data_IF_157160756310
#
_entry.id   IF_157160756310
#
_cell.length_a   1.000
_cell.length_b   1.000
_cell.length_c   1.000
_cell.angle_alpha   90.00
_cell.angle_beta   90.00
_cell.angle_gamma   90.00
#
_symmetry.space_group_name_H-M   'P 1'
#
loop_
_entity.id
_entity.type
_entity.pdbx_description
1 polymer ?
#
# COMPACT_ATOMS: atom_id res chain seq x y z
N UNK A 1 -0.96 -34.11 -21.39
CA UNK A 1 -0.80 -33.56 -20.55
C UNK A 1 -0.53 -32.14 -19.60
N UNK A 2 -2.21 -31.99 -19.32
CA UNK A 2 -2.33 -30.85 -18.63
C UNK A 2 -1.80 -29.81 -17.66
N UNK A 3 -1.11 -28.13 -17.78
CA UNK A 3 -0.46 -28.15 -17.06
C UNK A 3 -1.36 -26.70 -16.11
N UNK A 4 -1.26 -26.09 -14.66
CA UNK A 4 -2.26 -25.37 -13.90
C UNK A 4 -1.31 -24.13 -13.15
N UNK A 5 -1.89 -22.54 -13.03
CA UNK A 5 -0.94 -21.92 -12.37
C UNK A 5 -2.56 -21.39 -10.96
N UNK A 6 -2.19 -21.40 -10.27
CA UNK A 6 -2.70 -20.59 -9.22
C UNK A 6 -2.68 -19.06 -8.70
N UNK A 7 -3.73 -18.48 -9.35
CA UNK A 7 -3.28 -17.08 -8.66
C UNK A 7 -4.05 -16.37 -8.02
N UNK A 8 -3.73 -15.41 -6.44
CA UNK A 8 -5.02 -14.51 -6.04
C UNK A 8 -6.00 -15.46 -5.25
N UNK A 9 -5.14 -16.83 -4.59
CA UNK A 9 -5.72 -17.29 -3.15
C UNK A 9 -4.50 -16.48 -1.75
N UNK A 10 -4.90 -17.27 -0.66
CA UNK A 10 -4.54 -17.12 0.44
C UNK A 10 -3.94 -18.43 0.50
N UNK A 11 -2.66 -18.04 1.38
CA UNK A 11 -1.51 -19.68 1.47
C UNK A 11 -2.17 -20.78 1.93
N UNK A 12 -3.05 -21.05 2.34
CA UNK A 12 -4.34 -21.97 2.98
C UNK A 12 -4.36 -22.35 2.12
N UNK A 13 -5.61 -21.71 1.34
CA UNK A 13 -6.18 -22.57 -0.12
C UNK A 13 -5.50 -22.48 -1.33
N UNK A 14 -4.43 -21.89 -1.58
CA UNK A 14 -3.77 -22.31 -2.57
C UNK A 14 -2.65 -23.62 -2.62
N UNK A 15 -2.68 -23.94 -1.32
CA UNK A 15 -1.94 -24.99 -0.81
C UNK A 15 -2.87 -26.38 -1.70
N UNK A 16 -4.67 -26.37 -0.61
CA UNK A 16 -5.26 -27.09 -1.39
C UNK A 16 -5.55 -27.13 -2.28
N UNK A 17 -5.90 -26.16 -3.51
CA UNK A 17 -6.03 -26.26 -4.86
C UNK A 17 -4.57 -27.27 -5.02
N UNK A 18 -4.10 -26.91 -5.19
CA UNK A 18 -2.28 -27.66 -5.64
C UNK A 18 -2.58 -28.53 -5.37
N UNK A 19 -3.33 -29.54 -4.05
CA UNK A 19 -3.08 -30.92 -3.78
C UNK A 19 -4.37 -31.86 -4.56
N UNK A 20 -5.26 -31.14 -4.74
CA UNK A 20 -6.43 -31.48 -5.54
C UNK A 20 -5.74 -31.60 -7.35
N UNK A 21 -5.02 -30.19 -7.64
CA UNK A 21 -4.47 -30.49 -8.98
C UNK A 21 -3.90 -30.98 -9.54
N UNK A 22 -2.56 -31.91 -8.44
CA UNK A 22 -1.95 -33.01 -8.28
C UNK A 22 -2.69 -34.53 -8.69
N UNK A 23 -3.73 -34.76 -7.61
CA UNK A 23 -4.87 -36.10 -7.55
C UNK A 23 -5.85 -36.12 -8.90
N UNK A 24 -5.99 -34.81 -9.43
CA UNK A 24 -6.61 -34.39 -10.72
C UNK A 24 -5.88 -35.03 -11.98
N UNK A 25 -4.18 -34.74 -12.26
CA UNK A 25 -2.99 -35.53 -12.60
C UNK A 25 -2.55 -33.59 -13.11
N UNK A 26 -2.76 -32.95 -12.99
CA UNK A 26 -2.06 -31.49 -13.42
C UNK A 26 -0.86 -30.98 -12.95
N UNK A 27 -0.55 -30.58 -13.76
CA UNK A 27 1.35 -30.34 -13.72
C UNK A 27 1.16 -29.00 -13.44
N UNK A 28 1.47 -27.90 -12.22
CA UNK A 28 1.52 -27.19 -11.09
C UNK A 28 2.66 -26.64 -11.75
N UNK A 29 2.26 -25.15 -12.31
CA UNK A 29 3.18 -24.26 -12.42
C UNK A 29 3.62 -23.10 -11.50
N UNK A 30 4.09 -22.32 -11.20
CA UNK A 30 4.39 -21.12 -10.39
C UNK A 30 4.43 -19.83 -10.79
N UNK A 31 4.50 -19.72 -12.40
CA UNK A 31 4.19 -18.52 -13.29
C UNK A 31 3.52 -18.68 -14.37
N UNK A 32 3.03 -18.01 -15.06
CA UNK A 32 1.91 -18.00 -16.29
C UNK A 32 3.57 -18.19 -17.48
N UNK A 33 3.76 -19.43 -18.06
CA UNK A 33 4.85 -19.75 -18.81
C UNK A 33 4.31 -20.35 -20.10
N UNK A 34 4.78 -20.04 -21.30
CA UNK A 34 4.34 -20.68 -22.66
C UNK A 34 3.95 -22.02 -22.55
N UNK A 35 2.69 -22.61 -23.35
CA UNK A 35 2.49 -23.84 -23.08
C UNK A 35 1.86 -23.65 -21.53
N UNK A 36 1.25 -22.97 -20.89
CA UNK A 36 0.05 -23.23 -19.76
C UNK A 36 -0.95 -23.56 -20.28
N UNK A 37 -1.82 -24.61 -19.69
CA UNK A 37 -3.46 -25.07 -19.93
C UNK A 37 -3.79 -23.75 -19.36
N UNK A 38 -4.15 -23.78 -17.78
CA UNK A 38 -4.94 -22.93 -17.24
C UNK A 38 -4.49 -21.96 -16.13
N UNK A 39 -4.94 -20.86 -16.13
CA UNK A 39 -4.65 -20.03 -14.91
C UNK A 39 -6.16 -20.36 -13.77
N UNK A 40 -5.65 -20.42 -12.72
CA UNK A 40 -6.94 -20.38 -12.12
C UNK A 40 -6.94 -19.31 -11.04
N UNK A 41 -8.18 -18.53 -11.09
CA UNK A 41 -8.35 -17.44 -10.39
C UNK A 41 -8.44 -17.21 -9.60
N UNK A 42 -8.38 -16.74 -8.51
CA UNK A 42 -8.73 -16.62 -6.90
C UNK A 42 -9.22 -14.46 -7.06
N UNK A 43 -9.96 -14.82 -5.36
CA UNK A 43 -10.25 -13.03 -5.28
C UNK A 43 -9.11 -11.97 -5.31
N UNK A 44 -7.74 -12.39 -5.41
CA UNK A 44 -6.99 -11.22 -5.30
C UNK A 44 -6.33 -11.56 -6.45
N UNK A 45 -6.37 -12.07 -7.78
CA UNK A 45 -5.63 -12.68 -9.19
C UNK A 45 -5.27 -11.35 -9.73
N UNK A 46 -3.50 -11.06 -9.53
CA UNK A 46 -3.15 -10.10 -10.45
C UNK A 46 -3.21 -10.38 -11.64
N UNK A 47 -3.58 -9.06 -12.56
CA UNK A 47 -3.94 -8.91 -13.84
C UNK A 47 -2.64 -9.05 -14.74
N UNK A 48 -1.46 -8.96 -14.23
CA UNK A 48 -0.37 -9.24 -15.08
C UNK A 48 -0.22 -10.83 -15.44
N UNK A 49 -1.01 -11.62 -14.61
CA UNK A 49 -0.84 -12.99 -14.46
C UNK A 49 -2.34 -13.37 -15.57
N UNK A 50 -3.04 -12.45 -15.77
CA UNK A 50 -4.16 -12.89 -16.12
C UNK A 50 -4.00 -12.43 -17.59
N UNK A 51 -3.66 -11.39 -17.44
CA UNK A 51 -3.36 -10.72 -19.06
C UNK A 51 -1.55 -11.40 -20.02
N UNK A 52 -0.99 -11.98 -19.11
CA UNK A 52 0.13 -12.84 -19.58
C UNK A 52 -0.72 -13.99 -20.12
N UNK A 53 -1.62 -14.92 -19.43
CA UNK A 53 -2.49 -16.20 -19.58
C UNK A 53 -3.17 -15.87 -20.84
N UNK A 54 -4.15 -14.94 -21.25
CA UNK A 54 -5.06 -14.60 -22.37
C UNK A 54 -3.93 -14.27 -23.48
N UNK A 55 -2.40 -13.57 -23.56
CA UNK A 55 -1.52 -13.48 -23.98
C UNK A 55 -1.04 -14.85 -24.71
N UNK A 56 -0.69 -16.02 -23.92
CA UNK A 56 -0.45 -17.11 -23.95
C UNK A 56 -1.49 -18.36 -24.63
N UNK A 57 -2.88 -17.92 -24.57
CA UNK A 57 -4.48 -18.77 -24.82
C UNK A 57 -4.08 -19.71 -24.03
N UNK A 58 -3.96 -19.50 -22.41
CA UNK A 58 -4.28 -20.02 -21.64
C UNK A 58 -5.86 -19.44 -21.09
N UNK A 59 -6.31 -21.04 -20.37
CA UNK A 59 -7.79 -20.74 -19.75
C UNK A 59 -7.63 -20.18 -18.42
N UNK A 60 -8.60 -18.98 -18.54
CA UNK A 60 -9.04 -18.40 -17.26
C UNK A 60 -9.70 -19.09 -17.23
N UNK A 61 -9.38 -19.34 -15.51
CA UNK A 61 -10.95 -19.84 -14.15
C UNK A 61 -11.06 -19.95 -13.26
N UNK A 62 -12.50 -20.07 -12.79
CA UNK A 62 -12.80 -19.50 -11.39
C UNK A 62 -12.18 -20.98 -10.79
N UNK A 63 -12.11 -20.84 -9.21
CA UNK A 63 -11.82 -21.67 -8.16
C UNK A 63 -12.93 -22.68 -8.09
N UNK A 64 -14.20 -22.59 -8.46
CA UNK A 64 -15.43 -23.22 -8.59
C UNK A 64 -15.61 -23.82 -9.97
N UNK A 65 -14.94 -23.45 -11.06
CA UNK A 65 -15.17 -23.67 -12.31
C UNK A 65 -13.87 -25.00 -12.03
N UNK A 66 -12.47 -24.75 -11.20
CA UNK A 66 -11.40 -25.52 -11.21
C UNK A 66 -11.70 -27.21 -10.34
N UNK A 67 -13.18 -26.86 -9.61
CA UNK A 67 -13.35 -27.81 -8.94
C UNK A 67 -14.12 -28.81 -9.27
N UNK A 68 -15.21 -28.11 -10.24
CA UNK A 68 -16.31 -29.00 -10.94
C UNK A 68 -15.31 -29.58 -12.32
N UNK A 69 -14.30 -29.13 -12.84
CA UNK A 69 -13.37 -29.33 -13.76
C UNK A 69 -13.21 -31.05 -13.81
N UNK A 70 -13.92 -31.75 -14.39
CA UNK A 70 -13.71 -33.18 -14.52
C UNK A 70 -12.55 -33.28 -15.75
N UNK A 71 -11.48 -34.17 -15.12
CA UNK A 71 -10.67 -34.46 -16.78
C UNK A 71 -11.21 -36.38 -16.84
N UNK A 72 -11.85 -35.81 -18.35
CA UNK A 72 -11.67 -37.10 -19.17
C UNK A 72 -10.87 -37.30 -19.61
N UNK A 73 -10.18 -39.02 -18.68
CA UNK A 73 -9.71 -39.89 -19.65
C UNK A 73 -10.71 -40.72 -20.25
N UNK A 74 -10.70 -40.49 -21.77
CA UNK A 74 -11.27 -41.02 -22.63
C UNK A 74 -11.95 -42.63 -22.47
N UNK A 75 -12.91 -42.94 -22.77
CA UNK A 75 -13.44 -42.95 -23.95
C UNK A 75 -14.52 -42.48 -23.78
N UNK A 76 -15.04 -41.49 -24.96
CA UNK A 76 -16.15 -41.44 -26.02
C UNK A 76 -17.20 -41.42 -25.51
N UNK A 77 -18.00 -39.91 -26.02
CA UNK A 77 -19.24 -39.76 -26.47
C UNK A 77 -20.14 -38.28 -26.33
N UNK A 78 -20.17 -37.40 -27.35
CA UNK A 78 -21.32 -36.61 -27.62
C UNK A 78 -21.86 -35.54 -26.67
N UNK A 79 -22.17 -34.30 -27.32
CA UNK A 79 -23.46 -33.45 -27.20
C UNK A 79 -23.35 -32.75 -26.29
N UNK A 80 -24.06 -30.94 -25.87
CA UNK A 80 -23.31 -29.89 -26.67
C UNK A 80 -23.87 -28.85 -25.72
N UNK A 81 -23.29 -27.45 -26.17
CA UNK A 81 -23.48 -26.35 -25.30
C UNK A 81 -24.26 -25.34 -26.32
N UNK A 82 -25.13 -24.89 -26.03
CA UNK A 82 -25.98 -23.29 -26.68
C UNK A 82 -26.05 -22.54 -25.52
N UNK A 83 -25.61 -21.48 -25.54
CA UNK A 83 -25.83 -20.25 -25.09
C UNK A 83 -26.08 -19.65 -24.11
N UNK A 84 -25.95 -18.32 -23.58
CA UNK A 84 -26.18 -17.02 -23.85
C UNK A 84 -25.54 -16.07 -23.07
N UNK A 85 -24.86 -14.74 -24.09
CA UNK A 85 -24.81 -13.44 -23.35
C UNK A 85 -26.12 -12.86 -22.87
N UNK A 86 -26.00 -11.94 -21.85
CA UNK A 86 -27.20 -10.88 -21.19
C UNK A 86 -26.14 -10.05 -20.92
N UNK A 87 -26.50 -8.82 -21.23
CA UNK A 87 -25.53 -7.48 -20.92
C UNK A 87 -26.33 -6.53 -19.70
N UNK A 88 -25.35 -5.26 -19.33
CA UNK A 88 -25.91 -4.50 -18.49
C UNK A 88 -26.28 -4.58 -16.90
N UNK A 89 -26.16 -3.69 -15.61
CA UNK A 89 -25.85 -1.82 -16.23
C UNK A 89 -24.80 -1.06 -15.69
N UNK A 90 -24.92 0.22 -15.85
CA UNK A 90 -24.02 1.13 -15.96
C UNK A 90 -24.30 1.70 -14.03
N UNK A 91 -23.67 1.70 -13.38
CA UNK A 91 -23.31 2.50 -11.56
C UNK A 91 -22.20 3.23 -11.97
N UNK A 92 -22.69 4.79 -11.87
CA UNK A 92 -21.79 5.98 -10.59
C UNK A 92 -20.90 5.62 -10.29
N UNK A 93 -19.52 6.15 -11.37
CA UNK A 93 -18.32 5.90 -11.37
C UNK A 93 -17.18 6.97 -10.23
N UNK A 94 -17.58 6.79 -9.11
CA UNK A 94 -17.32 7.78 -7.98
C UNK A 94 -16.68 6.41 -6.98
N UNK A 95 -16.46 5.32 -6.93
CA UNK A 95 -15.76 4.40 -5.80
C UNK A 95 -14.63 3.79 -6.58
N UNK A 96 -14.36 3.84 -7.80
CA UNK A 96 -13.35 3.12 -8.48
C UNK A 96 -11.71 3.43 -7.94
N UNK A 97 -11.75 2.44 -6.88
CA UNK A 97 -10.38 2.16 -6.10
C UNK A 97 -9.08 2.08 -6.82
N UNK A 98 -8.53 2.78 -7.26
CA UNK A 98 -7.27 2.96 -8.03
C UNK A 98 -6.23 2.19 -7.53
N UNK A 99 -5.42 1.77 -8.26
CA UNK A 99 -4.16 0.51 -7.79
C UNK A 99 -3.10 0.82 -8.37
N UNK A 100 -1.98 0.29 -7.82
CA UNK A 100 -0.98 -0.16 -8.74
C UNK A 100 -0.56 -0.79 -9.63
N UNK A 101 -1.85 -1.61 -9.89
CA UNK A 101 -1.91 -2.41 -10.90
C UNK A 101 -2.55 -1.97 -11.94
N UNK A 102 -3.17 -0.90 -11.90
CA UNK A 102 -4.49 -0.32 -12.94
C UNK A 102 -3.53 0.17 -13.75
N UNK A 103 -4.31 0.23 -15.27
CA UNK A 103 -4.00 0.16 -16.61
C UNK A 103 -3.49 2.02 -16.16
N UNK A 104 -2.00 2.50 -16.56
CA UNK A 104 -1.53 3.02 -16.25
C UNK A 104 0.01 4.04 -17.07
N UNK A 105 0.33 4.59 -17.99
CA UNK A 105 1.35 4.30 -18.87
C UNK A 105 2.27 4.58 -17.78
N UNK A 106 2.85 5.37 -17.03
CA UNK A 106 3.81 5.72 -15.57
C UNK A 106 3.83 4.52 -14.76
N UNK A 107 2.68 3.52 -14.45
CA UNK A 107 2.37 2.68 -13.49
C UNK A 107 3.26 1.40 -14.62
N UNK A 108 2.79 1.43 -16.34
CA UNK A 108 3.33 -0.12 -16.94
C UNK A 108 4.64 0.38 -17.23
N UNK A 109 5.49 1.12 -17.22
CA UNK A 109 6.74 1.97 -17.39
C UNK A 109 7.61 1.79 -16.33
N UNK A 110 7.18 1.99 -14.89
CA UNK A 110 7.66 1.88 -13.51
C UNK A 110 7.47 -0.02 -13.48
N UNK A 111 7.06 -0.52 -13.54
CA UNK A 111 6.63 -2.07 -13.67
C UNK A 111 7.74 -2.78 -14.46
N UNK A 112 7.87 -2.35 -16.10
CA UNK A 112 9.11 -2.59 -16.81
C UNK A 112 10.49 -1.84 -16.26
N UNK A 113 10.19 -1.35 -15.86
CA UNK A 113 11.45 -0.79 -15.78
C UNK A 113 12.31 -1.30 -14.30
N UNK A 114 11.37 -2.18 -13.36
CA UNK A 114 11.09 -2.80 -12.18
C UNK A 114 11.81 -4.11 -12.26
N UNK A 115 10.69 -4.78 -13.67
CA UNK A 115 11.36 -6.30 -13.97
C UNK A 115 12.33 -6.54 -14.94
N UNK A 116 12.93 -5.31 -15.35
CA UNK A 116 14.09 -5.67 -15.91
C UNK A 116 15.33 -5.42 -14.87
N UNK A 117 15.04 -4.44 -14.02
CA UNK A 117 16.32 -3.58 -13.27
C UNK A 117 16.98 -2.27 -13.98
N UNK A 118 16.25 -2.14 -15.04
CA UNK A 118 16.76 -1.32 -15.69
C UNK A 118 16.92 0.37 -15.21
N UNK A 119 18.45 1.02 -15.46
CA UNK A 119 18.08 2.33 -14.86
C UNK A 119 17.26 3.11 -15.53
N UNK A 120 16.63 3.48 -14.98
CA UNK A 120 15.55 4.78 -15.67
C UNK A 120 15.93 6.51 -14.89
N UNK A 121 15.74 7.68 -15.29
CA UNK A 121 15.87 8.99 -14.81
C UNK A 121 14.51 9.53 -14.83
N UNK A 122 14.11 9.80 -13.90
CA UNK A 122 12.77 10.00 -13.54
C UNK A 122 13.20 12.18 -12.50
N UNK A 123 12.14 12.93 -12.86
CA UNK A 123 12.32 14.00 -12.13
C UNK A 123 11.39 13.98 -10.92
N UNK A 124 11.49 13.97 -9.89
CA UNK A 124 11.00 13.73 -8.25
C UNK A 124 10.76 14.90 -7.59
N UNK A 125 9.28 15.35 -7.46
CA UNK A 125 8.94 16.60 -6.54
C UNK A 125 8.81 16.03 -5.28
N UNK A 126 9.02 15.12 -4.97
CA UNK A 126 8.78 15.03 -3.33
C UNK A 126 10.51 15.09 -2.79
N UNK A 127 10.31 14.97 -1.26
CA UNK A 127 11.55 14.97 -0.69
C UNK A 127 12.05 16.54 -0.28
N UNK A 128 13.30 17.00 0.28
CA UNK A 128 13.84 18.19 0.51
C UNK A 128 14.59 18.73 -1.19
N UNK A 129 14.45 18.36 -1.89
CA UNK A 129 15.43 18.77 -2.84
C UNK A 129 14.28 18.47 -4.29
N UNK A 130 12.95 18.98 -4.29
CA UNK A 130 11.77 18.78 -5.58
C UNK A 130 12.22 19.23 -6.61
N UNK A 131 12.08 18.77 -7.65
CA UNK A 131 12.11 18.89 -9.42
C UNK A 131 14.08 18.66 -9.85
N UNK A 132 14.45 17.89 -8.91
CA UNK A 132 15.73 17.35 -9.52
C UNK A 132 15.85 16.23 -10.02
N UNK A 133 16.16 15.69 -10.82
CA UNK A 133 16.59 14.97 -11.78
C UNK A 133 16.94 13.74 -10.73
N UNK A 134 16.60 12.31 -10.68
CA UNK A 134 17.30 11.21 -10.19
C UNK A 134 17.37 10.04 -11.18
N UNK A 135 18.44 9.74 -11.22
CA UNK A 135 18.66 8.43 -12.09
C UNK A 135 18.49 7.17 -10.81
N UNK A 136 17.45 6.17 -10.82
CA UNK A 136 17.58 5.09 -10.43
C UNK A 136 17.28 4.36 -10.79
N UNK A 137 17.17 2.74 -9.99
CA UNK A 137 17.51 1.39 -10.43
C UNK A 137 16.20 0.95 -9.97
N UNK A 138 15.21 1.37 -10.13
CA UNK A 138 13.59 0.50 -9.31
C UNK A 138 13.71 -0.90 -8.81
N UNK A 139 13.18 -1.15 -7.88
CA UNK A 139 13.14 -2.70 -6.84
C UNK A 139 12.45 -3.63 -7.11
N UNK A 140 10.75 -2.53 -6.24
CA UNK A 140 9.92 -2.86 -6.33
C UNK A 140 8.95 -1.97 -6.09
N UNK A 141 7.72 -2.18 -6.62
CA UNK A 141 6.30 -1.07 -6.20
C UNK A 141 5.38 -1.43 -5.35
N UNK A 142 5.42 -0.92 -4.08
CA UNK A 142 3.56 -1.24 -2.86
C UNK A 142 2.88 -0.39 -3.51
N UNK A 143 1.97 -1.47 -2.41
CA UNK A 143 0.41 -1.13 -2.74
C UNK A 143 0.02 0.39 -2.49
N UNK A 144 0.73 0.97 -1.42
CA UNK A 144 0.40 2.49 -1.37
C UNK A 144 1.15 2.98 -2.18
N UNK A 145 1.28 3.19 -3.52
CA UNK A 145 1.83 3.87 -4.69
C UNK A 145 3.22 4.53 -3.97
N UNK A 146 3.94 3.55 -3.69
CA UNK A 146 5.47 4.01 -3.67
C UNK A 146 6.29 3.17 -4.20
N UNK A 147 7.55 3.28 -5.26
CA UNK A 147 8.34 2.67 -5.25
C UNK A 147 9.86 2.69 -4.63
N UNK A 148 10.11 1.52 -4.17
CA UNK A 148 11.50 1.36 -3.89
C UNK A 148 12.08 1.08 -4.73
N UNK A 149 13.75 2.09 -5.03
CA UNK A 149 14.78 2.23 -5.61
C UNK A 149 15.96 2.11 -5.53
N UNK A 150 16.94 2.38 -6.12
CA UNK A 150 17.90 2.67 -5.93
C UNK A 150 18.51 4.08 -6.24
N UNK A 151 18.54 4.76 -5.31
CA UNK A 151 19.06 6.46 -5.81
C UNK A 151 20.51 6.57 -6.41
N UNK A 152 20.90 6.46 -7.52
CA UNK A 152 22.04 6.25 -8.19
C UNK A 152 22.54 8.43 -8.07
N UNK A 153 22.19 8.84 -7.57
CA UNK A 153 22.34 10.57 -7.45
C UNK A 153 23.05 10.85 -5.43
N UNK A 154 22.47 9.63 -4.87
CA UNK A 154 23.14 9.34 -3.60
C UNK A 154 24.20 8.87 -3.56
N UNK A 155 25.22 9.67 -2.71
CA UNK A 155 26.52 9.03 -2.41
C UNK A 155 26.70 7.40 -1.65
N UNK A 156 25.86 7.24 -1.40
CA UNK A 156 25.54 5.83 -0.46
C UNK A 156 24.84 4.49 -1.53
N UNK A 157 24.14 5.16 -2.89
CA UNK A 157 23.63 4.59 -3.13
C UNK A 157 22.27 3.39 -2.50
N UNK A 158 22.10 4.28 -1.52
CA UNK A 158 20.84 3.99 -0.82
C UNK A 158 19.60 3.33 -1.41
N UNK A 159 19.12 2.80 -0.59
CA UNK A 159 17.34 2.24 -1.47
C UNK A 159 16.71 3.24 -0.51
N UNK A 160 15.65 3.35 -1.47
CA UNK A 160 14.54 4.59 -0.80
C UNK A 160 13.69 4.20 -1.72
N UNK A 161 12.68 5.06 -0.88
CA UNK A 161 10.76 4.85 -1.29
C UNK A 161 10.81 6.24 -1.79
N UNK A 162 10.18 6.32 -3.00
CA UNK A 162 9.24 7.41 -4.14
C UNK A 162 8.05 7.34 -3.73
N UNK A 163 7.07 8.12 -3.68
CA UNK A 163 5.96 8.48 -3.96
C UNK A 163 5.78 8.25 -5.66
N UNK A 164 4.99 7.12 -6.21
CA UNK A 164 4.94 7.08 -7.12
C UNK A 164 4.23 8.73 -7.88
N UNK A 165 3.34 9.21 -7.54
CA UNK A 165 2.72 10.35 -7.63
C UNK A 165 3.68 11.56 -8.03
N UNK A 166 4.43 11.90 -7.22
CA UNK A 166 5.71 13.03 -7.04
C UNK A 166 6.55 12.24 -8.26
N UNK A 167 6.75 11.12 -8.85
CA UNK A 167 7.70 10.88 -9.98
C UNK A 167 6.94 11.07 -10.76
N UNK A 168 7.88 12.04 -11.92
CA UNK A 168 7.81 12.31 -13.32
C UNK A 168 8.63 11.39 -14.11
N UNK A 169 8.55 11.24 -15.43
CA UNK A 169 8.77 10.77 -16.67
C UNK A 169 8.96 11.15 -17.64
N UNK A 170 9.67 12.22 -18.29
CA UNK A 170 9.90 12.71 -19.82
C UNK A 170 8.56 11.83 -20.95
N UNK A 171 7.67 12.26 -21.78
CA UNK A 171 7.04 11.71 -22.26
C UNK A 171 5.96 10.92 -21.66
N UNK A 172 5.57 10.83 -20.55
CA UNK A 172 4.69 9.95 -19.70
C UNK A 172 3.85 10.62 -19.04
N UNK A 173 2.43 10.36 -18.96
CA UNK A 173 1.19 11.10 -18.54
C UNK A 173 1.50 10.79 -16.78
N UNK A 174 1.69 12.18 -15.92
CA UNK A 174 1.78 12.12 -14.21
C UNK A 174 0.37 11.14 -13.67
N UNK A 175 0.21 10.43 -12.80
CA UNK A 175 -0.44 9.38 -11.83
C UNK A 175 -1.09 10.43 -11.12
N UNK A 176 -2.23 10.71 -11.14
CA UNK A 176 -2.77 11.53 -10.54
C UNK A 176 -3.76 10.46 -9.41
N UNK A 177 -3.42 10.21 -8.47
CA UNK A 177 -4.02 10.06 -7.46
C UNK A 177 -5.08 9.94 -7.13
N UNK A 178 -6.68 10.26 -7.00
CA UNK A 178 -7.40 10.62 -6.10
C UNK A 178 -7.60 10.64 -5.06
N UNK A 179 -7.38 11.49 -3.78
CA UNK A 179 -6.64 12.15 -2.61
C UNK A 179 -7.83 11.08 -1.75
N UNK A 180 -8.97 10.18 -1.75
CA UNK A 180 -9.23 9.44 -1.44
C UNK A 180 -8.48 7.63 -1.21
N UNK A 181 -7.57 7.53 -2.29
CA UNK A 181 -7.05 6.28 -2.27
C UNK A 181 -5.52 6.36 -2.10
N UNK A 182 -4.80 7.82 -1.45
CA UNK A 182 -3.61 8.15 -1.25
C UNK A 182 -3.74 8.00 0.23
N UNK A 183 -3.41 6.94 1.25
CA UNK A 183 -3.14 7.05 2.67
C UNK A 183 -2.28 8.42 3.14
N UNK A 184 -1.74 9.07 2.26
CA UNK A 184 -0.24 10.36 2.61
C UNK A 184 -1.46 11.33 2.14
N UNK A 185 -2.74 11.75 1.26
CA UNK A 185 -3.20 12.89 0.96
C UNK A 185 -4.39 12.41 1.88
N UNK A 186 -5.31 11.56 2.13
CA UNK A 186 -6.08 11.13 2.79
C UNK A 186 -6.47 12.23 4.19
N UNK A 187 -5.24 12.21 5.00
CA UNK A 187 -4.69 12.97 5.72
C UNK A 187 -5.13 14.89 5.58
N UNK A 188 -5.73 15.39 4.44
CA UNK A 188 -6.15 16.99 4.41
C UNK A 188 -7.33 16.97 4.72
N UNK A 189 -8.42 16.22 4.46
CA UNK A 189 -9.97 16.40 4.96
C UNK A 189 -9.83 16.88 6.66
N UNK A 190 -8.87 16.85 7.51
CA UNK A 190 -9.35 17.19 8.69
C UNK A 190 -7.92 17.79 8.86
N UNK A 191 -7.24 18.53 7.86
CA UNK A 191 -6.04 19.55 8.24
C UNK A 191 -6.70 20.58 8.77
N UNK A 192 -6.70 20.64 10.84
CA UNK A 192 -6.89 21.89 11.73
C UNK A 192 -5.49 22.61 11.22
N UNK A 193 -5.82 23.45 10.55
CA UNK A 193 -5.18 24.85 10.11
C UNK A 193 -5.41 25.77 11.02
N UNK A 194 -4.83 24.87 12.33
CA UNK A 194 -3.85 26.01 13.52
C UNK A 194 -2.70 26.46 13.21
N UNK A 195 -2.59 28.30 12.38
CA UNK A 195 -1.38 28.88 12.04
C UNK A 195 -0.34 28.91 12.99
N UNK A 196 -0.13 27.90 13.78
CA UNK A 196 0.60 27.49 15.11
C UNK A 196 1.85 27.24 14.45
N UNK A 197 2.75 28.05 14.90
CA UNK A 197 4.35 27.81 14.42
C UNK A 197 4.47 27.52 16.00
N UNK A 198 5.10 26.36 16.11
CA UNK A 198 6.04 25.11 17.52
C UNK A 198 7.29 25.53 17.32
N UNK A 199 7.99 25.78 18.00
CA UNK A 199 9.09 25.49 18.55
C UNK A 199 9.73 24.27 19.14
N UNK A 200 9.22 24.12 19.77
CA UNK A 200 9.69 22.37 20.52
C UNK A 200 8.22 21.48 20.79
N UNK A 201 8.93 20.55 21.26
CA UNK A 201 7.49 19.11 21.93
C UNK A 201 6.77 19.97 23.00
N UNK A 202 7.25 20.78 23.58
CA UNK A 202 6.85 21.22 24.84
C UNK A 202 5.40 22.06 24.59
N UNK A 203 6.00 22.53 23.50
CA UNK A 203 4.87 24.02 23.18
C UNK A 203 3.46 23.02 22.25
N UNK A 204 3.88 22.06 22.12
CA UNK A 204 2.94 20.63 21.52
C UNK A 204 2.02 20.68 22.07
N UNK A 205 2.78 19.81 23.44
CA UNK A 205 2.33 19.43 24.04
C UNK A 205 1.00 20.19 24.98
N UNK A 206 1.45 21.85 25.51
CA UNK A 206 0.85 22.55 26.20
C UNK A 206 -0.37 23.20 25.53
N UNK A 207 -0.07 23.09 24.22
CA UNK A 207 -0.95 23.56 22.88
C UNK A 207 -2.61 22.64 22.70
N UNK A 208 -2.00 21.16 22.79
CA UNK A 208 -2.73 19.69 22.13
C UNK A 208 -2.92 18.73 23.77
N UNK A 209 -2.94 19.36 24.53
CA UNK A 209 -3.02 17.72 25.83
C UNK A 209 -4.56 18.18 26.19
N UNK A 210 -4.87 18.99 26.17
CA UNK A 210 -6.31 18.90 26.92
C UNK A 210 -7.65 18.89 25.18
N UNK A 211 -7.38 19.04 24.39
CA UNK A 211 -7.91 18.35 23.10
C UNK A 211 -7.88 17.06 22.49
N UNK A 212 -6.47 16.36 23.23
CA UNK A 212 -6.07 14.94 22.79
C UNK A 212 -6.67 14.26 24.03
N UNK A 213 -6.75 14.70 25.23
CA UNK A 213 -6.86 14.11 26.65
C UNK A 213 -8.56 14.14 26.44
N UNK A 214 -9.49 15.16 25.53
CA UNK A 214 -10.97 15.19 25.40
C UNK A 214 -11.14 14.97 24.02
N UNK A 215 -9.94 13.78 23.46
CA UNK A 215 -10.69 13.33 22.12
C UNK A 215 -10.49 11.29 23.20
N UNK A 216 -10.47 11.41 24.46
CA UNK A 216 -10.55 9.94 25.03
C UNK A 216 -8.98 9.44 25.19
N UNK A 217 -7.92 10.09 24.76
CA UNK A 217 -6.51 9.95 24.48
C UNK A 217 -5.45 10.00 26.36
N UNK A 218 -4.71 9.21 26.53
CA UNK A 218 -3.77 9.21 27.33
C UNK A 218 -2.60 9.67 27.07
N UNK A 219 -1.87 11.22 27.17
CA UNK A 219 -1.07 11.83 26.43
C UNK A 219 0.40 11.78 27.75
N UNK A 220 1.67 11.14 26.82
CA UNK A 220 2.11 10.91 27.59
C UNK A 220 3.78 12.14 27.17
N UNK A 221 4.53 12.88 28.09
CA UNK A 221 5.96 13.48 27.27
C UNK A 221 7.22 12.67 28.26
N UNK A 222 8.02 12.85 27.57
CA UNK A 222 9.48 11.96 27.79
C UNK A 222 11.03 13.10 27.38
N UNK A 223 10.96 13.47 28.67
CA UNK A 223 12.10 14.52 28.21
C UNK A 223 13.61 14.37 28.77
N UNK A 224 14.69 14.83 28.11
CA UNK A 224 15.96 14.71 28.00
C UNK A 224 17.05 15.55 28.35
N UNK A 225 17.74 15.60 29.21
CA UNK A 225 18.35 17.01 29.58
C UNK A 225 17.37 17.85 30.00
N UNK A 226 16.00 17.58 30.66
CA UNK A 226 14.76 19.10 30.81
C UNK A 226 14.24 19.46 30.05
N UNK A 227 14.52 18.91 28.52
CA UNK A 227 14.00 19.18 27.61
C UNK A 227 12.73 18.34 27.18
N UNK A 228 11.40 18.57 26.66
CA UNK A 228 10.10 17.66 26.21
C UNK A 228 11.04 17.17 24.89
N UNK A 229 11.16 16.07 24.73
CA UNK A 229 11.69 15.16 23.38
C UNK A 229 10.80 14.34 22.66
N UNK A 230 9.81 14.15 23.36
CA UNK A 230 8.83 13.45 22.77
C UNK A 230 7.57 13.47 23.50
N UNK A 231 6.31 13.08 22.72
CA UNK A 231 5.27 13.17 23.02
C UNK A 231 4.26 11.95 22.36
N UNK A 232 3.71 11.44 23.39
CA UNK A 232 3.38 10.13 23.15
C UNK A 232 1.58 10.43 23.48
N UNK A 233 0.51 9.21 22.27
CA UNK A 233 -0.96 9.17 22.27
C UNK A 233 -1.15 7.75 22.57
N UNK A 234 -1.56 7.36 23.66
CA UNK A 234 -1.87 6.08 24.07
C UNK A 234 -3.56 5.84 24.38
N UNK A 235 -3.80 4.65 24.34
CA UNK A 235 -4.92 4.03 24.28
C UNK A 235 -5.67 3.60 26.19
N UNK A 236 -6.44 3.47 26.39
CA UNK A 236 -6.55 2.61 27.65
C UNK A 236 -6.78 1.60 27.82
N UNK A 237 -6.61 0.75 28.81
CA UNK A 237 -6.96 -0.43 28.80
C UNK A 237 -8.25 -0.68 29.15
N UNK A 238 -9.05 -1.92 29.18
CA UNK A 238 -10.58 -1.99 29.95
C UNK A 238 -9.92 -1.94 31.32
N UNK A 239 -9.31 -1.46 32.23
CA UNK A 239 -9.28 -1.42 33.75
C UNK A 239 -8.75 0.15 34.13
N UNK A 240 -8.97 0.77 32.66
CA UNK A 240 -8.70 2.14 33.34
C UNK A 240 -6.92 2.60 32.98
N UNK A 241 -6.30 2.05 32.95
CA UNK A 241 -4.93 2.21 32.72
C UNK A 241 -4.35 2.24 31.29
N UNK A 242 -3.17 3.65 31.52
CA UNK A 242 -2.63 3.52 30.23
C UNK A 242 -2.00 2.55 29.13
N UNK A 243 -2.12 1.91 28.30
CA UNK A 243 -1.20 1.28 27.75
C UNK A 243 0.02 2.01 26.89
N UNK A 244 1.14 1.01 27.31
CA UNK A 244 2.96 1.58 27.62
C UNK A 244 2.95 1.75 25.88
N UNK A 245 2.19 1.21 24.79
CA UNK A 245 2.34 1.39 23.13
C UNK A 245 1.44 2.33 22.68
N UNK A 246 1.92 3.84 22.48
CA UNK A 246 1.79 4.62 21.71
C UNK A 246 0.76 4.28 20.37
N UNK A 247 -0.10 4.62 20.17
CA UNK A 247 -0.89 4.79 19.05
C UNK A 247 -0.08 5.47 17.92
N UNK A 248 0.75 6.32 18.59
CA UNK A 248 1.41 7.70 17.49
C UNK A 248 1.87 8.39 18.60
N UNK A 249 3.23 8.40 18.07
CA UNK A 249 4.50 8.96 18.69
C UNK A 249 5.21 10.43 17.75
N UNK A 250 5.27 11.39 18.39
CA UNK A 250 6.02 12.29 18.01
C UNK A 250 6.92 12.39 18.39
N UNK A 251 8.23 12.80 17.96
CA UNK A 251 9.83 12.96 18.93
C UNK A 251 10.47 13.63 17.81
N UNK A 252 11.35 14.58 18.96
CA UNK A 252 12.76 14.99 18.32
C UNK A 252 14.08 14.39 18.03
N UNK A 253 14.86 14.18 16.44
CA UNK A 253 16.26 13.24 16.49
C UNK A 253 16.92 14.32 16.19
N UNK A 254 17.86 14.89 17.11
CA UNK A 254 18.87 16.35 16.63
C UNK A 254 20.10 15.36 15.72
N UNK A 255 19.95 14.40 15.60
CA UNK A 255 20.84 13.12 15.07
C UNK A 255 20.71 13.52 13.36
N UNK A 256 19.61 13.83 12.77
CA UNK A 256 18.59 13.74 11.65
C UNK A 256 18.70 15.29 11.58
N UNK A 257 19.89 15.97 10.77
CA UNK A 257 20.40 17.58 10.43
C UNK A 257 19.21 17.67 9.64
N UNK A 258 18.51 17.35 8.63
CA UNK A 258 17.60 17.69 7.60
C UNK A 258 16.17 17.06 7.87
N UNK A 259 16.03 16.88 8.61
CA UNK A 259 14.46 16.10 9.38
C UNK A 259 14.80 15.58 10.73
N UNK A 260 14.64 16.20 11.60
CA UNK A 260 14.69 15.57 12.90
C UNK A 260 13.52 15.48 13.80
N UNK A 261 12.42 16.14 12.99
CA UNK A 261 10.62 15.62 13.76
C UNK A 261 10.86 14.28 13.07
N UNK A 262 10.06 13.55 14.35
CA UNK A 262 9.61 12.33 14.09
C UNK A 262 8.11 11.98 14.16
N UNK A 263 7.14 11.34 13.45
CA UNK A 263 6.42 11.00 14.18
C UNK A 263 5.94 9.69 13.29
N UNK A 264 5.44 8.71 14.56
CA UNK A 264 5.72 7.46 14.46
C UNK A 264 4.21 6.89 14.44
N UNK A 265 3.54 5.31 13.70
CA UNK A 265 2.43 5.23 14.19
C UNK A 265 2.38 3.95 14.47
N UNK A 266 1.39 3.24 15.28
CA UNK A 266 1.82 1.86 15.60
C UNK A 266 1.34 0.97 14.48
N UNK A 267 0.91 1.47 13.68
CA UNK A 267 0.24 0.35 12.62
C UNK A 267 0.89 0.46 11.23
N UNK A 268 2.05 1.21 11.10
CA UNK A 268 2.37 1.95 9.81
C UNK A 268 3.54 1.71 9.97
N UNK A 269 4.69 1.19 9.90
CA UNK A 269 5.72 0.39 10.00
C UNK A 269 6.49 1.36 9.32
N UNK A 270 6.01 2.46 8.56
CA UNK A 270 6.95 3.54 8.13
C UNK A 270 7.24 4.19 9.16
N UNK A 271 8.45 5.00 9.45
CA UNK A 271 8.88 6.01 10.10
C UNK A 271 8.36 7.15 9.31
N UNK A 272 8.15 8.52 9.56
CA UNK A 272 7.82 9.54 8.76
C UNK A 272 9.10 10.69 9.69
N UNK A 273 9.85 11.28 8.52
CA UNK A 273 10.59 11.99 9.17
C UNK A 273 10.54 13.99 8.25
N UNK A 274 10.36 14.41 9.32
CA UNK A 274 9.82 16.19 8.93
C UNK A 274 11.05 17.09 9.31
N UNK A 275 11.06 18.11 8.08
CA UNK A 275 12.09 19.25 8.59
C UNK A 275 11.62 20.34 9.37
N UNK A 276 9.98 20.22 9.26
CA UNK A 276 9.33 21.27 10.12
C UNK A 276 8.22 20.94 10.98
N UNK A 277 8.11 21.22 12.42
CA UNK A 277 7.83 20.83 13.57
C UNK A 277 5.93 20.54 13.42
N UNK A 278 5.91 21.90 12.62
CA UNK A 278 4.13 22.11 12.70
C UNK A 278 3.58 21.08 11.51
N UNK A 279 4.38 20.61 10.36
CA UNK A 279 3.73 19.37 9.87
C UNK A 279 3.92 18.23 9.92
N UNK A 280 4.57 17.79 11.39
CA UNK A 280 4.85 16.72 12.26
C UNK A 280 4.25 16.61 13.06
N UNK A 281 3.65 17.18 13.78
CA UNK A 281 2.66 18.27 14.31
C UNK A 281 0.76 17.56 13.84
N UNK A 282 1.05 18.56 12.79
CA UNK A 282 -0.27 18.34 11.84
C UNK A 282 -0.75 16.62 12.00
N UNK A 283 0.66 16.37 11.18
CA UNK A 283 0.51 14.49 10.80
C UNK A 283 0.18 13.51 12.25
N UNK A 284 0.40 14.27 13.15
CA UNK A 284 0.74 13.52 14.48
C UNK A 284 -1.05 13.52 15.01
N UNK A 285 -1.75 14.97 14.98
CA UNK A 285 -3.03 14.94 15.78
C UNK A 285 -3.71 14.64 14.48
N UNK A 286 -3.41 14.13 13.28
CA UNK A 286 -4.73 13.68 12.48
C UNK A 286 -4.43 11.96 12.21
N UNK A 287 -3.62 11.52 12.82
CA UNK A 287 -3.80 10.02 13.27
C UNK A 287 -4.41 10.27 14.49
N UNK A 288 -3.99 10.86 15.60
CA UNK A 288 -4.20 10.66 17.03
C UNK A 288 -6.15 10.85 16.64
N UNK A 289 -6.73 11.31 15.70
CA UNK A 289 -8.08 11.94 15.43
C UNK A 289 -8.66 10.71 14.54
N UNK A 290 -7.74 10.29 13.64
CA UNK A 290 -8.52 8.87 12.73
C UNK A 290 -8.79 7.76 13.51
N UNK A 291 -7.65 7.55 14.37
CA UNK A 291 -7.81 6.46 15.54
C UNK A 291 -8.70 6.41 16.81
N UNK A 292 -9.33 7.92 17.02
CA UNK A 292 -10.13 8.13 17.84
C UNK A 292 -11.65 7.91 17.01
N UNK A 293 -12.03 7.85 16.24
CA UNK A 293 -13.30 7.70 15.15
C UNK A 293 -13.49 6.25 14.99
N UNK A 294 -12.17 5.35 14.51
CA UNK A 294 -12.78 4.58 14.40
C UNK A 294 -12.87 3.51 16.13
N UNK A 295 -12.14 4.27 16.85
CA UNK A 295 -12.39 3.44 18.38
C UNK A 295 -13.98 3.83 18.63
N UNK A 296 -14.17 4.68 18.28
CA UNK A 296 -15.70 5.07 18.65
C UNK A 296 -17.09 4.54 17.91
N UNK A 297 -16.74 3.91 16.94
CA UNK A 297 -17.07 3.08 15.77
C UNK A 297 -17.44 1.91 16.32
N UNK A 298 -16.60 1.29 16.91
CA UNK A 298 -16.38 -0.31 17.62
C UNK A 298 -17.43 -0.41 18.75
N UNK A 299 -17.83 0.45 19.54
CA UNK A 299 -18.11 1.01 20.77
C UNK A 299 -20.07 0.75 20.28
N UNK A 300 -20.27 1.64 19.57
CA UNK A 300 -21.54 1.46 18.99
C UNK A 300 -22.02 0.57 18.06
N UNK A 301 -21.20 -1.00 17.74
CA UNK A 301 -21.55 -2.43 17.22
C UNK A 301 -21.98 -3.25 17.96
#
# INVERSE_FOLDING_TARGET
MKTICFTGFNKTKKTELMQIAKNKGFVIKNDVTVGLSYLCCGENAGPKKISKAKTIGAVLMSEKSFRELELDVEPVSVIDDVQSAKTLPIADDSSRKISVYDEHPLLDYLWSATDTGKRISVIYHGGSNPGVVRDIIPLSMNKNFTLQAVDLNSNERAVKLFAIENIEVHGLERLIIPDVLNPRKNKHKHKVTSNIKFHSISEVHLALKDTLEGMGWYVATYEKNGLCVRLDVCEFFKNGKPRKSPVVTLYYEPENKTRPYVCKCREISLVNTYSNLDHATSIFLTIAYEFSLIANDEVDS
#
